data_IF_884723200852
#
_entry.id   IF_884723200852
#
_cell.length_a   1.000
_cell.length_b   1.000
_cell.length_c   1.000
_cell.angle_alpha   90.00
_cell.angle_beta   90.00
_cell.angle_gamma   90.00
#
_symmetry.space_group_name_H-M   'P 1'
#
loop_
_entity.id
_entity.type
_entity.pdbx_description
1 polymer ?
#
# COMPACT_ATOMS: atom_id res chain seq x y z
N UNK A 1 32.67 22.01 42.71
CA UNK A 1 31.49 21.75 43.11
C UNK A 1 30.57 21.79 41.68
N UNK A 2 30.42 22.94 41.35
CA UNK A 2 29.30 22.90 40.19
C UNK A 2 29.44 22.44 38.99
N UNK A 3 30.85 21.78 38.57
CA UNK A 3 30.80 21.00 37.56
C UNK A 3 30.27 19.43 37.94
N UNK A 4 30.39 18.99 38.88
CA UNK A 4 30.15 17.60 39.02
C UNK A 4 28.59 17.47 39.25
N UNK A 5 27.90 18.20 40.08
CA UNK A 5 26.43 19.01 40.06
C UNK A 5 25.79 18.36 38.51
N UNK A 6 26.33 19.18 37.32
CA UNK A 6 25.75 19.25 36.31
C UNK A 6 25.86 17.52 35.45
N UNK A 7 27.12 17.20 36.08
CA UNK A 7 26.88 16.26 35.31
C UNK A 7 25.97 14.85 35.46
N UNK A 8 26.19 14.95 37.03
CA UNK A 8 25.26 13.87 37.37
C UNK A 8 23.78 13.72 37.33
N UNK A 9 23.25 15.11 36.88
CA UNK A 9 21.95 15.87 36.96
C UNK A 9 21.67 15.47 35.16
N UNK A 10 22.98 15.02 34.12
CA UNK A 10 22.66 14.92 32.74
C UNK A 10 22.39 13.69 32.49
N UNK A 11 23.12 12.53 33.73
CA UNK A 11 23.26 11.24 33.61
C UNK A 11 21.97 10.43 34.34
N UNK A 12 21.28 11.15 35.25
CA UNK A 12 20.28 10.73 35.74
C UNK A 12 19.07 11.07 34.79
N UNK A 13 18.88 12.01 33.93
CA UNK A 13 17.88 12.16 33.17
C UNK A 13 18.23 11.35 32.03
N UNK A 14 19.33 11.05 31.30
CA UNK A 14 19.69 10.04 30.33
C UNK A 14 18.69 8.63 30.62
N UNK A 15 19.44 8.27 32.16
CA UNK A 15 18.80 7.15 32.61
C UNK A 15 17.15 7.01 32.75
N UNK A 16 17.05 7.96 33.21
CA UNK A 16 15.32 8.03 33.30
C UNK A 16 14.35 7.77 32.04
N UNK A 17 14.76 8.06 31.01
CA UNK A 17 14.58 8.26 30.08
C UNK A 17 14.36 6.95 28.56
N UNK A 18 15.54 6.52 29.17
CA UNK A 18 15.71 5.18 28.76
C UNK A 18 14.86 4.28 29.25
N UNK A 19 14.93 4.14 30.73
CA UNK A 19 14.34 3.09 31.62
C UNK A 19 12.74 3.71 31.16
N UNK A 20 12.09 4.56 30.55
CA UNK A 20 10.80 4.86 30.25
C UNK A 20 10.15 4.21 29.12
N UNK A 21 11.18 4.20 27.70
CA UNK A 21 11.16 3.31 26.62
C UNK A 21 11.05 1.53 27.26
N UNK A 22 11.99 1.37 27.87
CA UNK A 22 12.03 -0.01 28.40
C UNK A 22 10.59 -0.68 28.94
N UNK A 23 10.01 0.04 29.85
CA UNK A 23 8.93 -0.16 30.79
C UNK A 23 7.24 -0.41 29.68
N UNK A 24 7.55 0.16 29.13
CA UNK A 24 6.35 0.18 28.01
C UNK A 24 6.12 -0.75 27.09
N UNK A 25 6.66 -1.78 26.69
CA UNK A 25 6.69 -2.83 26.14
C UNK A 25 5.76 -4.38 26.94
N UNK A 26 6.44 -4.26 28.19
CA UNK A 26 6.10 -5.29 29.13
C UNK A 26 4.47 -4.96 29.55
N UNK A 27 3.90 -3.92 29.62
CA UNK A 27 3.03 -3.28 29.72
C UNK A 27 1.54 -3.46 28.49
N UNK A 28 2.04 -2.78 27.79
CA UNK A 28 1.11 -3.42 26.45
C UNK A 28 1.34 -4.90 26.19
N UNK A 29 1.87 -5.68 25.80
CA UNK A 29 2.14 -7.50 25.92
C UNK A 29 1.14 -7.56 27.07
N UNK A 30 1.07 -7.46 27.97
CA UNK A 30 0.17 -7.74 28.84
C UNK A 30 -1.35 -7.11 29.33
N UNK A 31 -1.74 -6.12 28.52
CA UNK A 31 -2.88 -5.53 27.95
C UNK A 31 -3.62 -6.01 27.12
N UNK A 32 -2.80 -7.02 26.04
CA UNK A 32 -2.98 -7.09 24.88
C UNK A 32 -3.59 -8.39 24.95
N UNK A 33 -2.79 -9.30 25.82
CA UNK A 33 -3.24 -10.70 26.31
C UNK A 33 -4.58 -10.74 26.79
N UNK A 34 -5.06 -9.53 27.59
CA UNK A 34 -6.12 -9.43 28.69
C UNK A 34 -7.44 -9.00 27.56
N UNK A 35 -7.17 -8.51 26.16
CA UNK A 35 -7.80 -8.11 25.13
C UNK A 35 -8.09 -9.71 24.16
N UNK A 36 -7.25 -10.45 24.33
CA UNK A 36 -7.31 -11.88 23.69
C UNK A 36 -7.74 -11.51 22.01
N UNK A 37 -8.10 -10.92 21.61
CA UNK A 37 -8.32 -10.52 19.85
C UNK A 37 -7.91 -9.47 19.51
N UNK A 38 -7.83 -9.41 18.19
CA UNK A 38 -7.65 -8.07 17.27
C UNK A 38 -8.60 -8.53 15.86
N UNK A 39 -9.76 -7.29 15.71
CA UNK A 39 -9.81 -7.17 14.27
C UNK A 39 -9.32 -6.60 13.23
N UNK A 40 -8.96 -7.16 12.04
CA UNK A 40 -7.86 -6.74 10.88
C UNK A 40 -8.41 -6.16 10.08
N UNK A 41 -8.75 -5.15 9.46
CA UNK A 41 -9.36 -4.75 8.17
C UNK A 41 -8.58 -4.33 7.01
N UNK A 42 -8.30 -5.48 6.06
CA UNK A 42 -7.55 -5.13 5.27
C UNK A 42 -7.76 -5.20 3.56
N UNK A 43 -7.14 -4.08 2.92
CA UNK A 43 -6.92 -4.40 1.35
C UNK A 43 -5.72 -5.56 1.08
N UNK A 44 -4.67 -5.97 1.63
CA UNK A 44 -3.52 -6.18 1.43
C UNK A 44 -4.07 -8.26 1.43
N UNK A 45 -3.57 -8.57 0.14
CA UNK A 45 -3.48 -10.38 -0.05
C UNK A 45 -2.84 -11.10 0.51
N UNK A 46 -1.86 -10.74 1.42
CA UNK A 46 -0.87 -11.89 2.34
C UNK A 46 -1.22 -11.20 3.43
N UNK A 47 -2.34 -11.11 4.23
CA UNK A 47 -2.82 -10.50 5.45
C UNK A 47 -2.92 -11.30 6.26
N UNK A 48 -3.68 -12.63 5.71
CA UNK A 48 -3.73 -13.78 6.46
C UNK A 48 -2.77 -14.87 6.69
N UNK A 49 -1.51 -14.29 6.28
CA UNK A 49 -0.08 -15.36 6.56
C UNK A 49 0.55 -14.71 7.61
N UNK A 50 0.15 -13.19 7.72
CA UNK A 50 0.96 -12.26 8.44
C UNK A 50 0.19 -12.21 9.62
N UNK A 51 -0.86 -12.80 9.89
CA UNK A 51 -1.81 -12.71 11.13
C UNK A 51 -1.44 -13.82 11.90
N UNK A 52 -1.04 -14.99 11.30
CA UNK A 52 -0.51 -16.45 11.04
C UNK A 52 1.06 -16.19 11.95
N UNK A 53 2.15 -15.42 11.35
CA UNK A 53 3.35 -14.84 11.89
C UNK A 53 2.97 -14.14 13.06
N UNK A 54 1.69 -13.24 13.38
CA UNK A 54 1.66 -12.98 14.72
C UNK A 54 1.55 -13.68 15.46
N UNK A 55 0.64 -14.35 15.52
CA UNK A 55 -0.25 -15.22 15.76
C UNK A 55 0.65 -16.02 16.61
N UNK A 56 1.92 -16.94 15.67
CA UNK A 56 2.74 -17.60 16.08
C UNK A 56 3.59 -17.04 17.49
N UNK A 57 4.06 -15.66 17.34
CA UNK A 57 4.67 -14.97 18.08
C UNK A 57 4.14 -14.61 19.43
N UNK A 58 2.71 -14.68 19.32
CA UNK A 58 1.85 -13.56 20.04
C UNK A 58 0.72 -14.66 20.49
N UNK A 59 0.14 -15.95 20.93
CA UNK A 59 -0.53 -16.75 20.67
C UNK A 59 -1.57 -16.70 21.48
N UNK A 60 -1.32 -15.66 22.20
CA UNK A 60 -2.43 -15.43 23.37
C UNK A 60 -3.55 -14.69 22.57
N UNK A 61 -3.42 -13.73 21.35
CA UNK A 61 -4.33 -12.80 20.83
C UNK A 61 -4.24 -13.41 19.62
N UNK A 62 -5.49 -13.78 18.85
CA UNK A 62 -6.18 -14.20 17.93
C UNK A 62 -6.42 -12.64 17.11
N UNK A 63 -6.14 -13.39 15.93
CA UNK A 63 -6.62 -11.83 14.59
C UNK A 63 -7.25 -12.13 13.91
N UNK A 64 -8.61 -11.78 13.75
CA UNK A 64 -9.78 -11.15 12.35
C UNK A 64 -9.14 -11.03 11.67
N UNK A 65 -9.20 -11.65 10.24
CA UNK A 65 -8.55 -10.81 9.17
C UNK A 65 -9.89 -10.32 8.25
N UNK A 66 -10.26 -9.29 7.94
CA UNK A 66 -11.38 -9.16 7.48
C UNK A 66 -10.89 -8.65 5.79
N UNK A 67 -10.78 -9.15 4.62
CA UNK A 67 -10.24 -8.62 3.40
C UNK A 67 -10.70 -7.97 2.43
N UNK A 68 -10.80 -7.00 1.96
CA UNK A 68 -11.62 -6.82 0.48
C UNK A 68 -10.80 -6.41 -0.12
N UNK A 69 -11.90 -5.45 -1.45
CA UNK A 69 -10.90 -4.15 -1.92
C UNK A 69 -10.74 -3.09 -1.48
N UNK A 70 -10.87 -1.63 -2.67
CA UNK A 70 -10.14 -0.58 -1.81
C UNK A 70 -11.63 -0.10 -1.30
N UNK A 71 -12.82 -0.06 -2.17
CA UNK A 71 -14.12 0.97 -2.05
C UNK A 71 -15.11 0.18 -1.23
N UNK A 72 -15.15 -1.62 -1.70
CA UNK A 72 -16.01 -2.17 -1.17
C UNK A 72 -15.72 -2.02 0.86
N UNK A 73 -14.57 -1.99 0.72
CA UNK A 73 -14.25 -2.25 2.55
C UNK A 73 -14.21 -0.81 2.78
N UNK A 74 -13.89 0.27 2.41
CA UNK A 74 -14.54 1.47 2.79
C UNK A 74 -15.34 2.04 2.84
N UNK A 75 -17.05 1.36 1.87
CA UNK A 75 -17.90 1.34 2.33
C UNK A 75 -18.47 0.68 3.60
N UNK A 76 -17.93 -0.41 3.73
CA UNK A 76 -18.36 -0.95 4.88
C UNK A 76 -17.83 -0.35 6.04
N UNK A 77 -16.96 0.06 6.27
CA UNK A 77 -16.33 1.35 7.25
C UNK A 77 -17.48 2.26 7.17
N UNK A 78 -17.65 2.75 6.60
CA UNK A 78 -18.36 3.93 6.83
C UNK A 78 -20.05 3.37 7.12
N UNK A 79 -20.14 2.63 6.64
CA UNK A 79 -21.79 2.33 6.53
C UNK A 79 -21.83 1.39 8.42
N UNK A 80 -21.21 1.00 8.79
CA UNK A 80 -20.59 0.60 10.23
C UNK A 80 -20.65 1.56 10.98
N UNK A 81 -19.81 2.41 10.64
CA UNK A 81 -19.72 3.80 11.31
C UNK A 81 -20.93 4.78 11.82
N UNK A 82 -21.61 4.79 10.33
CA UNK A 82 -23.04 5.62 10.09
C UNK A 82 -24.36 4.68 11.61
N UNK A 83 -23.89 3.28 11.38
CA UNK A 83 -24.70 2.31 12.15
C UNK A 83 -24.57 2.86 13.71
N UNK A 84 -23.13 3.17 13.79
CA UNK A 84 -22.76 3.38 15.17
C UNK A 84 -21.92 2.12 15.82
N UNK A 85 -21.66 1.27 14.87
CA UNK A 85 -20.52 0.34 15.15
C UNK A 85 -19.27 0.28 14.59
N UNK A 86 -18.23 -0.07 15.47
CA UNK A 86 -17.16 0.34 15.59
C UNK A 86 -16.40 -1.19 15.35
N UNK A 87 -16.56 -2.17 14.06
CA UNK A 87 -16.01 -3.25 14.37
C UNK A 87 -14.61 -3.85 14.15
N UNK A 88 -13.88 -2.71 13.59
CA UNK A 88 -12.08 -2.75 13.38
C UNK A 88 -11.36 -2.17 14.53
N UNK A 89 -10.11 -2.84 14.73
CA UNK A 89 -9.33 -1.98 15.58
C UNK A 89 -7.88 -1.62 15.12
N UNK A 90 -7.84 -2.37 13.81
CA UNK A 90 -6.82 -1.82 12.64
C UNK A 90 -7.01 -2.04 11.28
N UNK A 91 -6.65 -1.05 10.73
CA UNK A 91 -7.00 -1.19 9.19
C UNK A 91 -5.64 -0.77 7.98
N UNK A 92 -5.99 -1.55 7.58
CA UNK A 92 -4.82 -1.02 6.51
C UNK A 92 -5.60 -0.80 5.09
N UNK A 93 -5.01 0.37 4.48
CA UNK A 93 -5.95 0.64 2.69
C UNK A 93 -5.04 1.42 1.87
N UNK A 94 -5.43 1.84 1.02
CA UNK A 94 -4.91 2.89 0.34
C UNK A 94 -4.51 4.11 0.39
N UNK A 95 -3.34 5.03 -0.09
CA UNK A 95 -3.12 6.12 0.87
C UNK A 95 -4.47 7.27 0.44
N UNK A 96 -5.12 7.32 -0.47
CA UNK A 96 -6.52 8.49 -0.58
C UNK A 96 -7.39 7.80 0.30
N UNK A 97 -8.17 6.22 0.15
CA UNK A 97 -8.93 5.76 1.11
C UNK A 97 -8.66 6.25 2.63
N UNK A 98 -7.42 5.96 2.71
CA UNK A 98 -7.33 5.88 4.37
C UNK A 98 -7.10 7.36 4.70
N UNK A 99 -7.15 8.87 4.08
CA UNK A 99 -7.42 10.02 3.94
C UNK A 99 -8.63 10.52 4.58
N UNK A 100 -9.68 9.40 3.71
CA UNK A 100 -10.76 9.94 4.09
C UNK A 100 -11.11 9.37 5.17
N UNK A 101 -10.41 8.02 5.83
CA UNK A 101 -11.12 7.95 7.24
C UNK A 101 -10.32 8.93 8.18
N UNK A 102 -9.50 9.12 7.95
CA UNK A 102 -8.66 10.21 9.16
C UNK A 102 -9.87 11.55 8.84
N UNK A 103 -10.18 11.81 7.95
CA UNK A 103 -11.35 13.24 7.46
C UNK A 103 -12.42 12.87 8.61
N UNK A 104 -12.89 11.49 8.53
CA UNK A 104 -14.11 11.10 9.71
C UNK A 104 -13.65 10.87 10.82
N UNK A 105 -12.71 10.96 11.48
CA UNK A 105 -12.11 10.56 12.42
C UNK A 105 -12.54 9.66 13.16
N UNK A 106 -12.22 8.21 12.08
CA UNK A 106 -12.08 6.85 11.69
C UNK A 106 -10.98 6.37 12.15
N UNK A 107 -9.82 6.59 12.49
CA UNK A 107 -8.60 6.23 12.64
C UNK A 107 -7.87 7.61 13.83
N UNK A 108 -7.20 6.84 14.57
CA UNK A 108 -6.62 8.08 15.92
C UNK A 108 -5.26 7.67 15.82
N UNK A 109 -4.33 8.30 16.88
CA UNK A 109 -2.68 8.81 15.47
C UNK A 109 -2.32 7.48 17.39
N UNK A 110 -1.30 6.77 16.50
CA UNK A 110 -0.51 5.90 17.24
C UNK A 110 1.21 5.58 17.06
N UNK A 111 1.87 6.03 17.96
CA UNK A 111 3.35 6.53 17.81
C UNK A 111 4.11 4.76 18.60
N UNK A 112 4.17 4.00 16.96
CA UNK A 112 4.69 2.72 17.12
C UNK A 112 6.15 3.24 17.47
N UNK A 113 7.51 2.74 18.23
CA UNK A 113 8.43 2.90 18.10
C UNK A 113 9.47 2.83 16.75
N UNK A 114 8.50 1.49 16.21
CA UNK A 114 8.52 1.08 14.87
C UNK A 114 8.79 2.03 13.56
N UNK A 115 8.52 2.99 13.74
CA UNK A 115 8.48 4.47 12.85
C UNK A 115 9.94 5.15 12.77
N UNK A 116 10.63 4.67 13.51
CA UNK A 116 12.16 5.28 12.98
C UNK A 116 12.85 4.35 11.97
N UNK A 117 12.15 3.79 11.32
CA UNK A 117 13.05 2.90 10.41
C UNK A 117 11.80 3.35 9.44
N UNK A 118 11.41 4.13 9.18
CA UNK A 118 10.68 4.25 8.64
C UNK A 118 11.17 6.01 7.50
N UNK A 119 11.12 6.57 6.65
CA UNK A 119 11.29 7.89 6.18
C UNK A 119 10.28 8.73 5.99
N UNK A 120 10.06 10.08 6.22
CA UNK A 120 9.26 10.87 6.31
C UNK A 120 7.96 10.80 5.11
N UNK A 121 8.51 10.67 3.91
CA UNK A 121 7.37 9.94 3.18
C UNK A 121 6.28 8.68 3.47
N UNK A 122 6.95 8.32 4.18
CA UNK A 122 6.17 6.76 4.83
C UNK A 122 5.26 6.57 5.98
N UNK A 123 5.69 7.44 6.39
CA UNK A 123 4.73 7.93 7.61
C UNK A 123 3.81 8.91 8.48
N UNK A 124 2.82 9.28 8.24
CA UNK A 124 1.99 10.29 8.70
C UNK A 124 2.55 11.66 10.21
N UNK A 125 3.12 12.44 9.89
CA UNK A 125 3.66 13.31 11.02
C UNK A 125 2.38 13.22 12.45
N UNK A 126 1.92 13.44 12.45
CA UNK A 126 0.64 12.93 13.39
C UNK A 126 0.30 11.52 13.91
N UNK A 127 0.91 10.94 13.22
CA UNK A 127 1.12 9.14 13.80
C UNK A 127 -0.34 8.53 13.47
N UNK A 128 -1.20 9.18 12.32
CA UNK A 128 -2.51 8.56 12.23
C UNK A 128 -1.82 7.12 11.42
N UNK A 129 -1.20 6.97 10.67
CA UNK A 129 -0.26 6.22 9.58
C UNK A 129 1.02 5.97 9.76
N UNK A 130 1.24 4.64 9.27
CA UNK A 130 2.77 4.27 8.43
C UNK A 130 2.18 3.35 7.83
N UNK A 131 3.57 3.33 6.56
CA UNK A 131 2.92 2.60 5.51
C UNK A 131 3.54 0.84 5.64
N UNK A 132 2.67 0.26 5.09
CA UNK A 132 3.73 -0.95 5.61
C UNK A 132 4.36 -1.79 4.12
N UNK A 133 3.86 -1.00 2.86
CA UNK A 133 4.83 -1.23 1.08
C UNK A 133 4.45 -0.13 0.49
N UNK A 134 4.96 -0.61 -0.13
CA UNK A 134 4.81 0.21 -1.71
C UNK A 134 4.20 -0.42 -2.83
N UNK A 135 3.39 0.09 -3.51
CA UNK A 135 2.98 -0.73 -4.64
C UNK A 135 3.22 0.69 -5.76
N UNK A 136 3.94 -0.13 -7.28
CA UNK A 136 4.12 0.41 -8.05
C UNK A 136 3.52 0.04 -9.20
N UNK A 137 2.91 0.83 -9.88
CA UNK A 137 1.67 1.01 -11.12
C UNK A 137 3.00 0.45 -12.43
N UNK A 138 2.68 -0.55 -12.71
CA UNK A 138 3.63 -1.16 -13.78
C UNK A 138 2.81 -1.62 -15.42
N UNK A 139 3.45 -1.49 -16.57
CA UNK A 139 2.68 -2.40 -17.36
C UNK A 139 3.35 -3.86 -17.04
N UNK A 140 2.42 -4.82 -17.33
CA UNK A 140 3.35 -6.14 -16.97
C UNK A 140 3.11 -7.12 -18.59
N UNK A 141 3.67 -7.40 -18.83
CA UNK A 141 3.98 -8.14 -20.17
C UNK A 141 4.05 -9.69 -20.45
N UNK A 142 2.97 -10.62 -21.26
CA UNK A 142 3.21 -11.57 -21.25
C UNK A 142 4.80 -12.33 -22.14
N UNK A 143 5.68 -13.12 -21.32
CA UNK A 143 6.80 -13.25 -22.10
C UNK A 143 6.88 -14.21 -23.14
N UNK A 144 5.98 -14.80 -23.79
CA UNK A 144 5.41 -15.69 -24.71
C UNK A 144 4.75 -14.99 -25.65
N UNK A 145 4.16 -13.69 -25.70
CA UNK A 145 3.58 -13.26 -26.63
C UNK A 145 4.33 -12.19 -26.88
N UNK A 146 5.10 -11.15 -26.44
CA UNK A 146 5.86 -10.30 -26.43
C UNK A 146 7.03 -10.51 -26.09
N UNK A 147 8.31 -10.24 -27.20
CA UNK A 147 9.79 -10.15 -26.62
C UNK A 147 10.10 -9.17 -25.98
N UNK A 148 10.80 -8.77 -25.09
CA UNK A 148 11.35 -7.62 -24.64
C UNK A 148 11.60 -6.61 -25.16
N UNK A 149 12.62 -6.80 -26.18
CA UNK A 149 12.56 -5.61 -27.27
C UNK A 149 11.52 -4.96 -28.13
N UNK A 150 10.07 -5.80 -28.15
CA UNK A 150 9.12 -5.34 -28.64
C UNK A 150 8.46 -4.84 -27.67
N UNK A 151 8.46 -4.63 -26.59
CA UNK A 151 7.85 -4.19 -25.36
C UNK A 151 7.54 -2.62 -25.53
N UNK A 152 6.31 -2.12 -25.00
CA UNK A 152 6.65 -0.40 -24.60
C UNK A 152 7.73 0.15 -24.06
N UNK A 153 8.50 1.22 -24.51
CA UNK A 153 9.44 1.45 -23.47
C UNK A 153 8.70 3.18 -23.08
N UNK A 154 7.69 3.52 -23.28
CA UNK A 154 6.75 4.85 -22.46
C UNK A 154 5.11 4.95 -22.74
N UNK A 155 4.83 5.48 -21.83
CA UNK A 155 3.61 5.94 -22.14
C UNK A 155 3.13 6.04 -23.55
N UNK A 156 3.49 6.71 -23.68
CA UNK A 156 3.00 6.69 -25.59
C UNK A 156 3.52 5.37 -26.57
N UNK A 157 4.52 4.85 -26.18
CA UNK A 157 4.23 3.60 -26.70
C UNK A 157 3.33 2.59 -26.82
N UNK A 158 2.30 3.34 -25.44
CA UNK A 158 1.13 2.33 -25.56
C UNK A 158 -0.04 2.58 -25.99
N UNK A 159 0.01 3.50 -27.39
CA UNK A 159 -0.73 4.33 -28.38
C UNK A 159 -0.69 3.42 -29.89
N UNK A 160 0.60 2.61 -29.94
CA UNK A 160 0.67 2.21 -31.01
C UNK A 160 -0.24 1.24 -31.53
N UNK A 161 -1.20 1.01 -32.95
CA UNK A 161 -1.96 0.53 -33.53
C UNK A 161 -1.87 -1.59 -32.80
N UNK A 162 -0.65 -1.27 -32.96
CA UNK A 162 0.31 -2.84 -32.59
C UNK A 162 -0.66 -3.57 -30.95
N UNK A 163 -1.26 -2.47 -30.41
CA UNK A 163 -1.80 -2.24 -28.82
C UNK A 163 -3.27 -2.64 -29.07
N UNK A 164 -3.81 -2.39 -30.10
CA UNK A 164 -4.97 -1.98 -30.23
C UNK A 164 -6.12 -3.60 -29.57
N UNK A 165 -6.43 -3.30 -28.56
CA UNK A 165 -7.59 -4.29 -28.05
C UNK A 165 -6.33 -5.28 -27.12
N UNK A 166 -5.46 -4.97 -27.33
CA UNK A 166 -4.61 -5.84 -26.51
C UNK A 166 -3.66 -5.30 -25.03
N UNK A 167 -4.54 -4.35 -24.45
CA UNK A 167 -4.09 -3.56 -23.09
C UNK A 167 -5.48 -3.91 -22.17
N UNK A 168 -5.08 -4.81 -20.88
CA UNK A 168 -5.51 -4.89 -19.75
C UNK A 168 -5.65 -4.11 -18.92
N UNK A 169 -6.60 -3.60 -18.69
CA UNK A 169 -7.25 -2.34 -17.32
C UNK A 169 -7.56 -2.80 -15.91
N UNK A 170 -7.92 -2.35 -14.76
CA UNK A 170 -8.20 -2.28 -13.48
C UNK A 170 -9.43 -1.29 -13.96
N UNK A 171 -10.72 -1.09 -13.76
CA UNK A 171 -11.85 -0.18 -13.71
C UNK A 171 -11.20 0.61 -12.88
N UNK A 172 -10.66 0.26 -11.51
CA UNK A 172 -10.22 1.31 -10.52
C UNK A 172 -9.01 2.03 -10.68
N UNK A 173 -8.52 1.81 -11.85
CA UNK A 173 -7.33 2.18 -12.10
C UNK A 173 -6.98 3.75 -12.79
N UNK A 174 -7.73 4.73 -12.05
CA UNK A 174 -8.05 5.92 -12.23
C UNK A 174 -6.52 6.73 -11.28
N UNK A 175 -6.00 6.56 -10.29
CA UNK A 175 -4.89 6.49 -10.17
C UNK A 175 -3.75 7.06 -11.25
N UNK A 176 -3.99 6.06 -12.20
CA UNK A 176 -3.24 6.61 -13.21
C UNK A 176 -3.06 7.62 -14.01
N UNK A 177 -4.31 8.64 -14.28
CA UNK A 177 -4.77 9.55 -14.66
C UNK A 177 -4.21 10.45 -13.85
N UNK A 178 -4.51 10.59 -12.38
CA UNK A 178 -3.96 11.05 -11.18
C UNK A 178 -2.77 11.87 -11.18
N UNK A 179 -1.94 10.72 -11.50
CA UNK A 179 -0.45 10.70 -11.40
C UNK A 179 0.14 11.29 -12.74
N UNK A 180 -0.26 11.11 -14.01
CA UNK A 180 0.33 11.24 -15.26
C UNK A 180 -0.73 13.14 -15.16
N UNK A 181 -1.62 13.32 -14.63
CA UNK A 181 -2.20 14.28 -15.06
C UNK A 181 -0.83 15.56 -13.76
N UNK A 182 -0.62 14.95 -12.89
CA UNK A 182 0.27 15.97 -11.64
C UNK A 182 1.90 16.36 -12.48
N UNK A 183 1.64 15.08 -13.44
CA UNK A 183 3.32 15.72 -14.10
C UNK A 183 3.08 16.87 -15.01
N UNK A 184 1.81 15.90 -16.63
CA UNK A 184 1.59 16.42 -17.46
C UNK A 184 0.67 17.37 -17.74
N UNK A 185 0.48 18.20 -16.51
CA UNK A 185 -0.95 18.84 -16.52
C UNK A 185 -2.40 18.39 -17.35
N UNK A 186 -3.42 18.94 -17.04
CA UNK A 186 -4.53 18.02 -17.01
C UNK A 186 -4.90 18.17 -18.31
N UNK A 187 -4.67 19.12 -19.26
CA UNK A 187 -5.00 18.93 -20.38
C UNK A 187 -4.27 17.39 -21.38
N UNK A 188 -3.03 17.66 -20.87
CA UNK A 188 -1.85 16.41 -21.67
C UNK A 188 -2.88 15.47 -21.03
N UNK A 189 -2.89 15.02 -20.18
CA UNK A 189 -2.95 14.29 -19.27
C UNK A 189 -4.86 13.06 -19.74
N UNK A 190 -5.66 14.08 -19.73
CA UNK A 190 -7.14 14.04 -20.80
C UNK A 190 -6.67 13.24 -22.19
N UNK A 191 -5.99 14.20 -22.78
CA UNK A 191 -5.79 14.20 -23.95
C UNK A 191 -4.98 12.53 -24.54
N UNK A 192 -4.09 12.58 -23.67
CA UNK A 192 -3.51 11.13 -23.74
C UNK A 192 -4.49 10.26 -23.24
N UNK A 193 -5.40 10.02 -22.30
CA UNK A 193 -6.16 8.61 -21.71
C UNK A 193 -7.22 8.44 -22.93
N UNK A 194 -7.86 9.75 -23.52
CA UNK A 194 -8.86 9.88 -24.62
C UNK A 194 -8.21 8.57 -25.72
N UNK A 195 -6.90 9.13 -26.28
CA UNK A 195 -5.89 8.21 -26.80
C UNK A 195 -5.78 6.92 -26.57
N UNK A 196 -5.63 6.75 -24.97
CA UNK A 196 -5.76 5.52 -24.50
C UNK A 196 -7.05 4.47 -24.99
N UNK A 197 -7.87 5.61 -24.54
CA UNK A 197 -9.43 4.65 -24.89
C UNK A 197 -9.71 4.35 -26.29
N UNK A 198 -9.24 5.02 -27.48
CA UNK A 198 -8.94 4.81 -28.49
C UNK A 198 -8.42 3.44 -29.20
N UNK A 199 -7.24 3.19 -27.77
CA UNK A 199 -6.94 1.67 -28.35
C UNK A 199 -7.83 0.32 -27.48
N UNK A 200 -8.91 0.24 -26.91
CA UNK A 200 -10.10 -0.50 -27.08
C UNK A 200 -9.51 -1.51 -25.60
N UNK A 201 -9.37 -0.83 -24.66
CA UNK A 201 -8.53 -1.26 -23.56
C UNK A 201 -9.60 -2.10 -23.21
N UNK A 202 -9.14 -3.45 -22.33
CA UNK A 202 -10.59 -3.96 -21.92
C UNK A 202 -10.29 -3.97 -20.31
N UNK A 203 -11.51 -4.20 -19.91
CA UNK A 203 -11.51 -3.33 -18.22
C UNK A 203 -11.72 -5.12 -17.91
N UNK A 204 -11.42 -5.30 -16.47
CA UNK A 204 -11.64 -6.21 -15.79
C UNK A 204 -11.41 -5.65 -13.72
N UNK A 205 -12.03 -6.17 -13.10
CA UNK A 205 -12.02 -5.66 -11.67
C UNK A 205 -11.22 -6.32 -10.95
N UNK A 206 -9.85 -5.81 -10.85
CA UNK A 206 -8.83 -6.11 -9.52
C UNK A 206 -7.51 -6.69 -10.37
N UNK A 207 -6.20 -6.03 -9.81
CA UNK A 207 -5.00 -5.78 -10.96
C UNK A 207 -4.52 -7.37 -10.54
N UNK A 208 -5.15 -7.94 -9.42
CA UNK A 208 -4.39 -9.66 -9.39
C UNK A 208 -5.23 -9.99 -10.76
N UNK A 209 -6.63 -10.42 -10.82
CA UNK A 209 -7.39 -10.97 -12.28
C UNK A 209 -6.37 -10.44 -13.60
N UNK A 210 -6.33 -9.04 -13.45
CA UNK A 210 -5.52 -8.80 -14.29
C UNK A 210 -4.02 -9.52 -14.90
N UNK A 211 -3.46 -9.56 -14.22
CA UNK A 211 -2.23 -10.27 -13.84
C UNK A 211 -2.12 -12.08 -13.94
N UNK A 212 -3.60 -12.56 -13.67
CA UNK A 212 -3.58 -13.95 -14.24
C UNK A 212 -3.49 -13.97 -16.07
N UNK A 213 -4.86 -13.05 -15.99
CA UNK A 213 -5.32 -13.03 -17.85
C UNK A 213 -3.74 -13.00 -18.87
N UNK A 214 -2.64 -11.87 -18.43
CA UNK A 214 -1.99 -11.87 -18.69
C UNK A 214 -0.96 -13.33 -18.65
N UNK A 215 -0.96 -13.75 -17.51
CA UNK A 215 -0.14 -15.00 -17.32
C UNK A 215 -1.11 -16.11 -18.55
N UNK A 216 -1.92 -16.20 -18.53
CA UNK A 216 -2.88 -17.49 -19.46
C UNK A 216 -2.93 -16.64 -20.66
N UNK A 217 -2.10 -15.66 -21.47
CA UNK A 217 -2.34 -15.48 -22.80
C UNK A 217 -3.53 -14.48 -23.30
N UNK A 218 -4.56 -14.03 -22.56
CA UNK A 218 -5.29 -13.44 -22.69
C UNK A 218 -5.11 -11.92 -23.30
N UNK A 219 -4.02 -11.40 -22.53
CA UNK A 219 -3.77 -9.96 -23.11
C UNK A 219 -2.19 -10.12 -23.04
N UNK A 220 -1.61 -9.95 -23.86
CA UNK A 220 -0.35 -9.65 -24.02
C UNK A 220 0.64 -8.46 -23.00
N UNK A 221 -0.32 -7.37 -22.65
CA UNK A 221 -0.41 -6.37 -21.75
C UNK A 221 -0.63 -5.99 -20.96
N UNK A 222 -0.83 -5.70 -19.91
CA UNK A 222 -1.82 -4.62 -18.83
C UNK A 222 -1.24 -4.43 -17.70
N UNK A 223 -1.71 -3.10 -16.89
CA UNK A 223 -1.32 -2.33 -16.34
C UNK A 223 -2.03 -3.02 -14.51
N UNK A 224 -0.73 -3.14 -14.20
CA UNK A 224 -0.44 -4.33 -12.73
C UNK A 224 0.20 -3.72 -11.87
N UNK A 225 0.71 -4.12 -10.48
CA UNK A 225 1.48 -3.96 -9.46
C UNK A 225 2.64 -4.52 -9.72
N UNK A 226 4.58 -4.06 -9.88
CA UNK A 226 5.48 -4.92 -9.48
C UNK A 226 5.73 -6.18 -8.76
N UNK A 227 5.20 -5.86 -7.89
CA UNK A 227 5.77 -6.78 -6.09
C UNK A 227 4.47 -8.33 -6.63
N UNK A 228 3.49 -8.19 -7.71
CA UNK A 228 2.61 -9.29 -8.02
C UNK A 228 3.28 -10.35 -9.29
N UNK A 229 4.23 -9.07 -10.43
CA UNK A 229 4.48 -9.91 -11.26
C UNK A 229 6.12 -10.51 -10.83
N UNK A 230 6.77 -9.67 -9.99
CA UNK A 230 7.65 -10.37 -9.14
C UNK A 230 7.86 -11.88 -8.95
N UNK A 231 6.45 -12.11 -7.88
CA UNK A 231 5.92 -13.00 -7.12
C UNK A 231 5.71 -14.32 -8.25
N UNK A 232 4.44 -13.61 -8.88
CA UNK A 232 4.43 -14.97 -10.45
C UNK A 232 5.80 -15.63 -11.31
N UNK A 233 6.60 -14.63 -11.24
CA UNK A 233 8.11 -14.65 -12.12
C UNK A 233 8.47 -15.74 -11.38
N UNK A 234 8.83 -15.27 -9.80
CA UNK A 234 9.20 -16.61 -9.06
C UNK A 234 8.79 -17.66 -9.27
N UNK A 235 7.40 -18.20 -9.55
CA UNK A 235 6.96 -19.28 -9.53
C UNK A 235 6.99 -19.74 -11.15
N UNK A 236 8.00 -18.89 -11.82
CA UNK A 236 7.70 -19.55 -13.03
C UNK A 236 6.74 -19.20 -14.17
N UNK A 237 6.14 -17.99 -14.30
CA UNK A 237 4.95 -18.03 -14.80
C UNK A 237 5.87 -16.73 -16.34
N UNK A 238 5.20 -16.89 -17.39
CA UNK A 238 5.82 -16.45 -17.80
C UNK A 238 5.30 -14.98 -18.23
N UNK A 239 5.50 -14.07 -17.69
CA UNK A 239 5.52 -12.71 -16.89
C UNK A 239 6.53 -12.04 -16.82
N UNK A 240 6.81 -10.78 -17.08
CA UNK A 240 7.58 -9.61 -16.93
C UNK A 240 6.57 -8.51 -16.90
N UNK A 241 7.66 -7.06 -16.73
CA UNK A 241 7.36 -5.97 -16.39
C UNK A 241 7.94 -4.56 -16.99
N UNK A 242 7.71 -3.60 -17.33
CA UNK A 242 8.35 -2.54 -17.75
C UNK A 242 9.39 -1.74 -16.69
N UNK A 243 10.35 -1.95 -16.65
CA UNK A 243 11.11 -0.89 -15.33
C UNK A 243 11.37 0.22 -15.91
N UNK A 244 11.51 0.93 -17.84
CA UNK A 244 11.88 1.85 -18.02
C UNK A 244 10.43 3.03 -18.45
N UNK A 245 9.50 2.90 -17.90
CA UNK A 245 8.24 3.67 -17.78
C UNK A 245 8.26 4.86 -17.03
N UNK A 246 8.38 6.10 -17.91
CA UNK A 246 8.54 6.93 -16.91
C UNK A 246 7.41 8.28 -16.79
N UNK A 247 6.43 8.37 -15.40
CA UNK A 247 6.70 8.15 -14.27
C UNK A 247 6.50 6.32 -14.27
N UNK A 248 6.69 6.06 -13.21
CA UNK A 248 5.90 4.37 -12.86
C UNK A 248 5.24 5.11 -11.68
N UNK A 249 4.17 5.48 -11.27
CA UNK A 249 3.29 5.97 -10.47
C UNK A 249 2.82 4.54 -9.68
N UNK A 250 3.10 5.36 -8.16
CA UNK A 250 3.01 4.61 -6.93
C UNK A 250 2.32 5.11 -6.07
N UNK A 251 1.81 4.14 -4.60
CA UNK A 251 1.51 4.86 -3.75
C UNK A 251 1.54 3.44 -2.63
N UNK A 252 1.60 3.85 -1.37
CA UNK A 252 1.50 3.41 -0.02
C UNK A 252 0.66 2.62 0.21
N UNK A 253 0.78 1.39 1.09
CA UNK A 253 -0.31 1.28 2.14
C UNK A 253 -0.30 1.31 3.50
N UNK A 254 -0.77 2.68 4.07
CA UNK A 254 -1.34 2.75 5.44
C UNK A 254 -2.03 1.47 6.09
N UNK A 255 -1.20 1.74 7.23
CA UNK A 255 -1.85 0.67 8.71
C UNK A 255 -1.64 2.03 9.52
N UNK A 256 -3.36 1.58 10.68
CA UNK A 256 -3.38 2.77 11.26
C UNK A 256 -4.16 2.00 12.52
N UNK A 257 -4.30 2.61 13.56
CA UNK A 257 -5.43 2.56 14.50
C UNK A 257 -6.37 2.94 14.79
N UNK A 258 -7.95 2.17 14.79
CA UNK A 258 -9.09 2.84 14.97
C UNK A 258 -9.12 3.62 15.91
N UNK A 259 -10.26 4.68 15.70
CA UNK A 259 -10.40 6.31 16.57
C UNK A 259 -10.94 5.13 17.66
N UNK A 260 -12.40 4.14 17.69
CA UNK A 260 -12.88 3.53 18.81
C UNK A 260 -12.80 2.23 18.69
N UNK A 261 -11.29 1.66 18.59
CA UNK A 261 -10.96 0.33 18.61
C UNK A 261 -11.39 -0.38 20.14
N UNK A 262 -12.18 -1.46 19.67
CA UNK A 262 -12.64 -2.49 21.04
C UNK A 262 -11.74 -3.24 21.54
N UNK A 263 -10.62 -3.50 21.06
CA UNK A 263 -8.96 -4.21 21.53
C UNK A 263 -7.94 -2.86 20.91
N UNK A 264 -7.93 -2.26 21.24
CA UNK A 264 -6.84 -1.19 21.26
C UNK A 264 -5.28 -1.48 21.34
N UNK A 265 -5.20 -2.50 22.57
CA UNK A 265 -3.71 -3.04 23.07
C UNK A 265 -3.50 -3.70 22.03
N UNK A 266 -4.32 -4.58 21.62
CA UNK A 266 -3.74 -6.21 20.25
C UNK A 266 -3.54 -5.38 19.40
N UNK A 267 -4.57 -4.21 18.93
CA UNK A 267 -4.28 -3.40 17.95
C UNK A 267 -3.14 -2.42 17.64
N UNK A 268 -2.33 -2.23 19.01
CA UNK A 268 -1.54 -1.55 18.80
C UNK A 268 -0.29 -2.38 18.88
N UNK A 269 -0.22 -3.82 19.59
CA UNK A 269 0.81 -4.82 18.96
C UNK A 269 0.88 -5.03 17.63
N UNK A 270 -0.15 -5.03 17.45
CA UNK A 270 -0.36 -5.96 15.69
C UNK A 270 -0.11 -4.97 15.25
N UNK A 271 -0.04 -3.35 14.88
CA UNK A 271 0.88 -2.84 14.13
C UNK A 271 1.81 -2.39 14.24
N UNK A 272 2.74 -2.64 15.80
CA UNK A 272 4.01 -2.72 15.86
C UNK A 272 4.85 -4.10 15.25
N UNK A 273 4.21 -4.83 15.37
CA UNK A 273 4.82 -6.07 14.59
C UNK A 273 4.66 -6.17 13.23
N UNK A 274 3.26 -5.87 12.28
CA UNK A 274 3.42 -5.65 11.30
C UNK A 274 4.45 -4.40 10.62
N UNK A 275 4.76 -3.28 11.66
CA UNK A 275 6.04 -2.03 11.23
C UNK A 275 7.61 -2.65 11.94
N UNK A 276 7.57 -3.90 12.18
CA UNK A 276 8.86 -4.47 12.57
C UNK A 276 9.71 -5.08 11.61
N UNK A 277 11.18 -4.74 11.72
CA UNK A 277 12.13 -4.93 10.50
C UNK A 277 11.74 -6.74 10.23
N UNK A 278 11.20 -7.56 11.26
CA UNK A 278 10.43 -8.60 11.11
C UNK A 278 9.25 -9.05 10.29
N UNK A 279 8.39 -8.21 10.74
CA UNK A 279 7.05 -8.22 10.22
C UNK A 279 6.64 -7.45 8.67
N UNK A 280 7.77 -6.78 8.79
CA UNK A 280 7.95 -6.31 7.06
C UNK A 280 9.02 -7.23 6.42
N UNK A 281 10.06 -8.02 6.99
CA UNK A 281 10.66 -9.20 5.97
C UNK A 281 9.87 -10.41 5.55
N UNK A 282 8.30 -10.67 6.10
CA UNK A 282 7.45 -11.36 6.30
C UNK A 282 6.98 -10.76 4.83
N UNK A 283 6.37 -9.51 4.71
CA UNK A 283 5.85 -8.80 3.65
C UNK A 283 7.01 -9.41 2.32
N UNK A 284 7.90 -8.57 2.69
CA UNK A 284 9.27 -9.39 1.74
C UNK A 284 9.37 -10.06 1.07
N UNK A 285 8.65 -11.52 1.82
CA UNK A 285 8.78 -13.05 0.95
C UNK A 285 7.86 -12.94 -0.10
N UNK A 286 6.70 -12.09 0.07
CA UNK A 286 5.80 -12.36 -0.68
C UNK A 286 5.85 -11.08 -1.67
N UNK A 287 7.61 -10.85 -1.88
CA UNK A 287 7.83 -9.81 -3.05
C UNK A 287 7.09 -8.46 -2.66
N UNK A 288 5.90 -8.08 -1.65
CA UNK A 288 5.73 -6.45 -0.89
C UNK A 288 7.49 -5.91 -1.21
N UNK A 289 7.25 -4.59 -1.36
CA UNK A 289 8.45 -3.63 -1.46
C UNK A 289 8.00 -2.98 0.14
N UNK A 290 8.86 -3.11 0.76
CA UNK A 290 8.72 -2.53 2.20
C UNK A 290 9.08 -0.93 2.34
N UNK A 291 8.06 -0.37 3.21
CA UNK A 291 8.08 0.83 2.91
C UNK A 291 9.06 1.15 4.69
N UNK A 292 10.01 0.23 5.16
CA UNK A 292 11.05 0.67 5.88
C UNK A 292 12.68 0.42 5.26
N UNK A 293 13.13 1.49 5.19
CA UNK A 293 14.06 2.11 5.36
C UNK A 293 15.67 0.87 5.22
N UNK A 294 15.33 0.31 6.39
CA UNK A 294 16.93 -0.37 6.97
C UNK A 294 16.23 -1.98 6.11
N UNK A 295 15.57 -2.00 5.20
CA UNK A 295 15.19 -3.14 4.20
C UNK A 295 14.97 -2.96 2.99
N UNK A 296 15.99 -3.69 2.25
CA UNK A 296 15.99 -3.91 0.56
C UNK A 296 14.58 -5.02 0.00
N UNK A 297 14.40 -4.33 -1.59
CA UNK A 297 13.23 -5.39 -2.14
C UNK A 297 14.19 -6.86 -2.22
N UNK A 298 13.19 -7.78 -2.29
CA UNK A 298 13.74 -9.11 -2.76
C UNK A 298 14.02 -8.98 -4.01
N UNK A 299 13.70 -9.00 -4.72
CA UNK A 299 14.63 -8.42 -6.37
C UNK A 299 14.76 -7.08 -6.68
N UNK A 300 15.95 -7.30 -7.35
CA UNK A 300 16.86 -6.00 -7.74
C UNK A 300 16.06 -5.09 -8.91
N UNK A 301 15.04 -5.45 -9.44
CA UNK A 301 14.28 -5.06 -10.06
C UNK A 301 13.13 -4.03 -9.31
N UNK A 302 12.70 -4.03 -8.31
CA UNK A 302 12.10 -3.56 -7.64
C UNK A 302 12.96 -2.34 -6.73
N UNK A 303 13.75 -2.15 -6.91
CA UNK A 303 14.76 -0.95 -5.95
C UNK A 303 14.50 -0.04 -6.45
N UNK A 304 13.82 0.94 -5.90
CA UNK A 304 13.70 2.00 -6.34
C UNK A 304 14.80 3.22 -6.82
N UNK A 305 15.68 3.23 -6.46
CA UNK A 305 16.96 3.77 -6.95
C UNK A 305 17.04 3.44 -8.62
N UNK A 306 16.69 2.12 -8.75
CA UNK A 306 16.73 1.88 -10.75
C UNK A 306 15.72 2.65 -11.13
N UNK A 307 14.33 2.99 -10.58
CA UNK A 307 12.97 3.46 -11.29
C UNK A 307 12.76 5.08 -10.98
N UNK A 308 12.10 5.37 -11.90
CA UNK A 308 11.32 6.77 -12.21
C UNK A 308 10.13 6.97 -11.13
N UNK A 309 10.12 6.50 -10.30
CA UNK A 309 8.89 6.58 -9.54
C UNK A 309 8.55 8.13 -9.47
N UNK A 310 6.79 8.18 -9.05
CA UNK A 310 6.50 9.11 -8.53
C UNK A 310 5.61 8.52 -7.15
N UNK A 311 5.12 8.73 -5.73
CA UNK A 311 4.43 8.76 -5.09
C UNK A 311 3.51 9.84 -5.37
N UNK A 312 2.49 9.14 -4.84
CA UNK A 312 1.00 9.81 -4.81
C UNK A 312 0.95 10.50 -3.45
N UNK A 313 0.72 11.91 -3.91
CA UNK A 313 0.65 12.63 -2.61
C UNK A 313 -0.43 12.38 -1.73
N UNK A 314 -0.53 11.82 -0.48
CA UNK A 314 -1.95 11.85 0.57
C UNK A 314 -3.03 13.37 0.23
N UNK A 315 -2.37 14.39 0.04
CA UNK A 315 -2.73 15.73 0.30
C UNK A 315 -3.60 15.78 -1.16
N UNK A 316 -3.35 14.90 -2.00
CA UNK A 316 -4.04 15.07 -3.40
C UNK A 316 -5.34 13.91 -3.62
N UNK A 317 -5.62 13.70 -2.19
CA UNK A 317 -6.94 12.96 -1.84
C UNK A 317 -8.24 13.29 -2.30
N UNK A 318 -8.81 15.05 -2.05
CA UNK A 318 -9.07 15.68 -2.31
C UNK A 318 -9.75 16.06 -4.12
N UNK A 319 -8.70 15.29 -5.25
CA UNK A 319 -8.89 15.26 -6.10
C UNK A 319 -9.36 13.44 -6.55
N UNK A 320 -9.22 12.94 -5.97
CA UNK A 320 -9.73 11.76 -6.23
C UNK A 320 -10.78 11.12 -6.76
N UNK A 321 -12.17 12.11 -6.16
CA UNK A 321 -13.08 12.00 -7.34
C UNK A 321 -13.40 12.14 -8.14
N UNK A 322 -12.71 13.40 -8.55
CA UNK A 322 -12.56 14.47 -9.43
C UNK A 322 -12.16 13.05 -10.64
N UNK A 323 -10.44 12.63 -10.64
CA UNK A 323 -9.70 11.75 -11.19
C UNK A 323 -10.95 10.40 -11.47
N UNK A 324 -11.69 9.87 -10.37
CA UNK A 324 -12.08 8.47 -11.13
C UNK A 324 -13.53 9.16 -11.91
N UNK A 325 -13.92 9.99 -11.51
CA UNK A 325 -15.41 11.13 -12.51
C UNK A 325 -14.63 10.80 -13.94
N UNK A 326 -13.57 11.85 -14.32
CA UNK A 326 -12.60 11.73 -15.65
C UNK A 326 -12.67 10.20 -15.87
N UNK A 327 -11.62 9.33 -15.56
CA UNK A 327 -11.22 8.16 -15.79
C UNK A 327 -12.58 7.47 -16.44
N UNK A 328 -13.82 7.23 -15.66
CA UNK A 328 -15.09 6.26 -16.15
C UNK A 328 -15.47 7.14 -16.83
N UNK A 329 -15.62 8.33 -17.45
CA UNK A 329 -16.11 9.45 -18.37
C UNK A 329 -15.26 8.87 -19.82
N UNK A 330 -14.13 9.00 -19.76
CA UNK A 330 -13.09 9.02 -20.98
C UNK A 330 -13.22 7.07 -21.42
N UNK A 331 -13.03 6.37 -20.51
CA UNK A 331 -13.45 5.30 -21.01
C UNK A 331 -15.03 4.55 -20.85
N UNK A 332 -15.89 5.53 -21.15
CA UNK A 332 -17.29 4.90 -21.02
C UNK A 332 -17.54 3.52 -19.90
N UNK A 333 -17.57 3.80 -18.79
CA UNK A 333 -17.06 2.82 -17.44
C UNK A 333 -18.51 3.12 -17.22
N UNK A 334 -19.84 2.83 -16.86
CA UNK A 334 -20.71 2.41 -15.89
C UNK A 334 -20.95 2.92 -14.60
N UNK A 335 -21.43 3.50 -14.08
CA UNK A 335 -21.08 3.05 -12.16
C UNK A 335 -22.06 2.10 -11.97
#
# INVERSE_FOLDING_TARGET
>A
MKHVILTVCLIAVIHLTINTLFAQEPNLIQAARREGRVVWYTVAGESLQIAQEFEKKYPFVKVEVVRSTVYPLLNRIFNEARAGSYLFDVVRQSTFTFAQLIQKGLVQPYESAEREGYSAGWKDKQGYWTSTDDNYFVVGYNTRLVSERDTPRDWEDLLLPKWRGQIGLDLDNHLLFGGLEQIWGREKALAYFRKLAQQQVQFRKGNTLIAQLIVAGEYPLGFVYAHRVELLKSQKAPMDWISTMNPIITTGGPLGLAAKAQHPNAGKLLIDFVLSKSGQAQLRNYYRIPSRADLEPLSAKLDPRRLHLLPMSPNAAEKEDDWRKQFRSIFGIQG
#
